data_IF_372420492230
#
_entry.id   IF_372420492230
#
_cell.length_a   1.000
_cell.length_b   1.000
_cell.length_c   1.000
_cell.angle_alpha   90.00
_cell.angle_beta   90.00
_cell.angle_gamma   90.00
#
_symmetry.space_group_name_H-M   'P 1'
#
loop_
_entity.id
_entity.type
_entity.pdbx_description
1 polymer ?
#
# COMPACT_ATOMS: atom_id res chain seq x y z
N UNK A 1 -1.88 22.42 31.62
CA UNK A 1 -0.98 23.00 31.34
C UNK A 1 -0.60 23.00 29.77
N UNK A 2 -0.51 24.22 29.28
CA UNK A 2 -0.48 24.50 27.73
C UNK A 2 0.90 23.21 27.50
N UNK A 3 0.25 22.32 26.65
CA UNK A 3 1.75 21.46 25.55
C UNK A 3 1.98 22.67 24.64
N UNK A 4 3.60 22.95 24.49
CA UNK A 4 3.85 24.01 23.53
C UNK A 4 3.22 23.32 22.23
N UNK A 5 3.28 22.13 22.05
CA UNK A 5 3.03 21.61 20.57
C UNK A 5 1.46 22.59 19.61
N UNK A 6 1.06 23.17 20.61
CA UNK A 6 -0.37 23.57 20.04
C UNK A 6 -0.62 25.32 20.42
N UNK A 7 0.60 26.14 20.05
CA UNK A 7 0.79 27.59 20.53
C UNK A 7 0.68 27.96 18.82
N UNK A 8 -0.08 29.22 18.44
CA UNK A 8 0.15 29.37 17.30
C UNK A 8 -0.86 28.74 16.16
N UNK A 9 -2.10 27.83 16.70
CA UNK A 9 -3.03 27.61 15.84
C UNK A 9 -3.99 28.19 15.71
N UNK A 10 -5.00 28.54 14.52
CA UNK A 10 -6.27 29.52 14.45
C UNK A 10 -7.37 28.43 15.46
N UNK A 11 -7.80 29.58 16.12
CA UNK A 11 -9.10 28.65 17.11
C UNK A 11 -9.95 27.83 16.72
N UNK A 12 -10.21 27.99 15.12
CA UNK A 12 -11.19 26.90 14.44
C UNK A 12 -10.49 25.68 14.37
N UNK A 13 -9.32 25.48 14.00
CA UNK A 13 -8.74 24.71 13.94
C UNK A 13 -7.88 23.92 15.18
N UNK A 14 -8.03 24.43 16.28
CA UNK A 14 -7.82 24.32 18.06
C UNK A 14 -9.48 23.65 18.17
N UNK A 15 -10.62 23.98 17.79
CA UNK A 15 -11.85 23.42 18.54
C UNK A 15 -11.78 22.24 17.75
N UNK A 16 -11.63 22.32 16.34
CA UNK A 16 -11.55 20.89 15.28
C UNK A 16 -10.80 19.90 16.14
N UNK A 17 -9.67 20.01 16.69
CA UNK A 17 -8.39 19.21 17.09
C UNK A 17 -8.94 18.59 18.27
N UNK A 18 -10.18 19.63 19.42
CA UNK A 18 -10.28 19.19 20.51
C UNK A 18 -11.52 18.17 20.04
N UNK A 19 -12.26 18.65 19.15
CA UNK A 19 -13.47 17.69 19.03
C UNK A 19 -12.89 16.03 18.99
N UNK A 20 -11.88 16.11 17.72
CA UNK A 20 -10.83 14.83 17.21
C UNK A 20 -10.37 14.37 18.71
N UNK A 21 -9.77 14.51 19.29
CA UNK A 21 -9.10 14.20 20.30
C UNK A 21 -9.81 13.13 21.13
N UNK A 22 -11.66 13.49 21.29
CA UNK A 22 -12.35 12.87 22.23
C UNK A 22 -12.93 11.93 21.25
N UNK A 23 -13.42 12.42 20.03
CA UNK A 23 -13.96 11.03 19.47
C UNK A 23 -13.05 9.78 18.96
N UNK A 24 -11.61 10.29 18.95
CA UNK A 24 -10.43 9.01 19.09
C UNK A 24 -9.45 8.59 20.35
N UNK A 25 -10.56 9.23 21.70
CA UNK A 25 -10.26 8.55 22.73
C UNK A 25 -9.04 9.00 22.99
N UNK A 26 -8.57 9.92 22.20
CA UNK A 26 -6.89 10.44 22.59
C UNK A 26 -6.80 10.94 23.82
N UNK A 27 -5.79 10.40 24.81
CA UNK A 27 -5.26 11.24 25.95
C UNK A 27 -4.59 12.43 26.34
N UNK A 28 -3.47 12.73 25.00
CA UNK A 28 -2.70 13.12 24.98
C UNK A 28 -2.74 14.05 23.58
N UNK A 29 -2.13 15.22 23.56
CA UNK A 29 -2.29 15.79 22.18
C UNK A 29 -0.90 15.28 21.17
N UNK A 30 0.11 14.58 21.46
CA UNK A 30 1.18 13.72 21.08
C UNK A 30 0.49 12.61 20.75
N UNK A 31 -0.54 11.53 21.56
CA UNK A 31 -1.14 10.75 20.57
C UNK A 31 -2.07 11.11 19.10
N UNK A 32 -2.74 12.06 19.63
CA UNK A 32 -3.56 12.96 18.26
C UNK A 32 -2.77 13.12 17.17
N UNK A 33 -1.94 13.82 17.50
CA UNK A 33 -1.06 13.96 16.45
C UNK A 33 0.14 13.23 15.92
N UNK A 34 0.27 11.99 16.29
CA UNK A 34 1.22 10.96 16.32
C UNK A 34 -0.52 9.94 15.22
N UNK A 35 -1.36 10.00 15.72
CA UNK A 35 -2.56 9.36 15.25
C UNK A 35 -3.12 10.05 13.42
N UNK A 36 -3.17 10.98 13.44
CA UNK A 36 -3.34 12.71 12.51
C UNK A 36 -2.00 11.82 11.08
N UNK A 37 -0.81 11.84 11.61
CA UNK A 37 0.85 11.74 11.06
C UNK A 37 0.69 10.06 10.86
N UNK A 38 -0.15 8.93 11.57
CA UNK A 38 0.30 7.99 10.68
C UNK A 38 -1.48 8.15 9.72
N UNK A 39 -2.54 8.55 10.15
CA UNK A 39 -3.65 8.53 8.99
C UNK A 39 -2.75 9.34 7.96
N UNK A 40 -1.89 10.76 8.14
CA UNK A 40 -1.48 11.39 6.41
C UNK A 40 0.00 10.55 6.27
N UNK A 41 0.17 9.38 6.87
CA UNK A 41 1.13 8.21 6.36
C UNK A 41 0.40 7.37 5.28
N UNK A 42 -1.16 7.59 5.01
CA UNK A 42 -1.62 6.92 4.27
C UNK A 42 -0.96 7.34 3.19
N UNK A 43 -0.27 6.87 2.03
CA UNK A 43 0.10 6.95 0.75
C UNK A 43 -1.18 7.31 -0.26
N UNK A 44 -1.41 8.78 -0.37
CA UNK A 44 -2.78 9.55 -1.20
C UNK A 44 -2.26 8.76 -2.94
N UNK A 45 -2.91 8.38 -2.86
CA UNK A 45 -2.71 7.45 -4.14
C UNK A 45 -3.84 8.18 -4.97
N UNK A 46 -3.67 9.10 -6.00
CA UNK A 46 -4.89 9.52 -6.63
C UNK A 46 -5.33 8.41 -7.53
N UNK A 47 -6.72 9.28 -8.26
CA UNK A 47 -7.73 8.04 -8.27
C UNK A 47 -6.86 7.73 -9.57
N UNK A 48 -6.18 8.70 -10.98
CA UNK A 48 -4.78 7.59 -11.38
C UNK A 48 -4.22 6.67 -11.40
N UNK A 49 -3.62 6.55 -10.09
CA UNK A 49 -2.81 5.88 -9.07
C UNK A 49 -3.40 4.70 -9.33
N UNK A 50 -4.42 4.60 -8.39
CA UNK A 50 -5.45 3.26 -8.19
C UNK A 50 -6.19 2.87 -9.54
N UNK A 51 -6.34 3.80 -10.53
CA UNK A 51 -6.31 3.05 -12.25
C UNK A 51 -5.23 2.44 -12.72
N UNK A 52 -4.35 3.02 -12.32
CA UNK A 52 -2.70 2.17 -13.29
C UNK A 52 -2.64 1.06 -12.66
N UNK A 53 -2.62 1.17 -11.02
CA UNK A 53 -2.58 -0.16 -10.36
C UNK A 53 -3.33 -1.56 -10.71
N UNK A 54 -4.50 -0.69 -10.75
CA UNK A 54 -5.86 -1.70 -11.10
C UNK A 54 -5.73 -2.65 -12.46
N UNK A 55 -5.16 -1.50 -13.86
CA UNK A 55 -4.72 -2.13 -14.85
C UNK A 55 -3.57 -2.98 -15.54
N UNK A 56 -2.65 -2.62 -14.47
CA UNK A 56 -1.81 -3.48 -14.03
C UNK A 56 -1.88 -4.69 -13.69
N UNK A 57 -2.46 -4.92 -12.26
CA UNK A 57 -2.46 -6.06 -11.69
C UNK A 57 -3.70 -6.90 -13.05
N UNK A 58 -4.27 -6.73 -13.86
CA UNK A 58 -5.25 -6.99 -14.95
C UNK A 58 -4.67 -7.49 -15.98
N UNK A 59 -3.26 -7.11 -16.24
CA UNK A 59 -2.28 -7.62 -16.99
C UNK A 59 -1.63 -8.36 -16.64
N UNK A 60 -0.97 -8.68 -15.30
CA UNK A 60 -0.47 -9.55 -14.65
C UNK A 60 -0.66 -10.68 -14.83
N UNK A 61 -2.13 -10.44 -14.10
CA UNK A 61 -3.01 -12.06 -14.40
C UNK A 61 -3.28 -12.45 -15.28
N UNK A 62 -3.69 -11.27 -16.78
CA UNK A 62 -3.89 -12.16 -17.94
C UNK A 62 -2.21 -12.52 -18.51
N UNK A 63 -1.31 -11.75 -18.12
CA UNK A 63 0.33 -12.43 -18.67
C UNK A 63 0.37 -13.98 -18.07
N UNK A 64 0.17 -14.11 -16.70
CA UNK A 64 0.47 -15.52 -15.91
C UNK A 64 -0.64 -16.50 -16.75
N UNK A 65 -1.55 -16.26 -16.83
CA UNK A 65 -2.65 -17.27 -17.51
C UNK A 65 -2.28 -17.44 -18.93
N UNK A 66 -1.58 -16.69 -19.52
CA UNK A 66 -0.83 -16.97 -21.18
C UNK A 66 0.37 -17.69 -21.38
N UNK A 67 0.88 -17.60 -19.75
CA UNK A 67 2.64 -17.89 -19.92
C UNK A 67 2.33 -19.06 -19.47
N UNK A 68 1.28 -19.62 -18.30
CA UNK A 68 0.49 -20.90 -17.84
C UNK A 68 -0.14 -21.96 -19.06
N UNK A 69 -0.65 -21.30 -20.13
CA UNK A 69 -1.37 -22.08 -21.40
C UNK A 69 -0.18 -22.24 -22.11
N UNK A 70 1.04 -21.84 -22.22
CA UNK A 70 2.33 -21.88 -22.84
C UNK A 70 3.06 -23.07 -23.10
N UNK A 71 3.18 -23.00 -21.33
CA UNK A 71 4.01 -23.71 -20.88
C UNK A 71 3.02 -25.53 -20.11
N UNK A 72 2.01 -25.20 -20.54
CA UNK A 72 1.25 -26.54 -20.33
C UNK A 72 1.33 -27.71 -21.00
N UNK A 73 2.23 -28.12 -21.88
CA UNK A 73 2.85 -29.19 -22.66
C UNK A 73 4.03 -28.96 -22.82
N UNK A 74 4.73 -30.19 -23.39
CA UNK A 74 6.03 -30.10 -23.78
C UNK A 74 6.78 -29.21 -24.32
N UNK A 75 8.13 -29.09 -24.45
CA UNK A 75 8.86 -29.07 -22.77
C UNK A 75 8.00 -28.07 -22.00
N UNK A 76 7.95 -28.30 -20.77
CA UNK A 76 7.48 -27.51 -19.72
C UNK A 76 9.00 -26.62 -19.18
N UNK A 77 7.86 -25.71 -18.59
CA UNK A 77 8.66 -24.64 -17.67
C UNK A 77 10.01 -25.36 -16.78
N UNK A 78 9.57 -26.70 -16.37
CA UNK A 78 10.63 -27.40 -15.68
C UNK A 78 11.95 -27.90 -16.70
N UNK A 79 11.51 -28.47 -17.51
CA UNK A 79 12.38 -29.24 -18.88
C UNK A 79 13.29 -28.21 -19.36
N UNK A 80 12.49 -27.24 -20.12
CA UNK A 80 13.54 -25.70 -20.12
C UNK A 80 14.32 -25.68 -19.12
N UNK A 81 14.04 -25.45 -18.40
CA UNK A 81 15.05 -24.50 -17.02
C UNK A 81 16.05 -25.61 -17.01
N UNK A 82 15.73 -27.45 -16.50
CA UNK A 82 16.62 -28.19 -17.04
C UNK A 82 17.81 -28.19 -17.49
N UNK A 83 17.33 -28.31 -19.07
CA UNK A 83 17.71 -28.48 -20.41
C UNK A 83 18.85 -26.79 -20.16
N UNK A 84 18.71 -25.82 -19.93
CA UNK A 84 19.52 -24.59 -19.96
C UNK A 84 20.60 -24.38 -18.72
N UNK A 85 20.33 -25.39 -18.21
CA UNK A 85 21.68 -26.08 -17.33
C UNK A 85 22.23 -27.71 -16.97
N UNK A 86 21.99 -27.82 -18.12
CA UNK A 86 22.59 -28.80 -19.01
C UNK A 86 22.53 -30.14 -18.13
N UNK A 87 21.25 -30.35 -17.21
CA UNK A 87 20.68 -31.43 -16.36
C UNK A 87 19.66 -32.09 -17.37
N UNK A 88 19.86 -32.51 -18.64
CA UNK A 88 18.77 -33.34 -19.22
C UNK A 88 18.71 -34.45 -18.40
N UNK A 89 17.33 -35.17 -18.05
CA UNK A 89 17.53 -36.43 -17.80
C UNK A 89 17.91 -37.36 -18.83
N UNK A 90 18.41 -38.24 -19.02
CA UNK A 90 18.56 -39.52 -19.82
C UNK A 90 17.58 -40.31 -19.44
#
# INVERSE_FOLDING_TARGET
MPTMLVKDVPEEVLKELKRLKVELNCKTWAELLARLAQSSGAVVLSNEDVKRMRLGVKGFVQLSKEVSKRWSGPPSALEEFRKSRGHESG
#
